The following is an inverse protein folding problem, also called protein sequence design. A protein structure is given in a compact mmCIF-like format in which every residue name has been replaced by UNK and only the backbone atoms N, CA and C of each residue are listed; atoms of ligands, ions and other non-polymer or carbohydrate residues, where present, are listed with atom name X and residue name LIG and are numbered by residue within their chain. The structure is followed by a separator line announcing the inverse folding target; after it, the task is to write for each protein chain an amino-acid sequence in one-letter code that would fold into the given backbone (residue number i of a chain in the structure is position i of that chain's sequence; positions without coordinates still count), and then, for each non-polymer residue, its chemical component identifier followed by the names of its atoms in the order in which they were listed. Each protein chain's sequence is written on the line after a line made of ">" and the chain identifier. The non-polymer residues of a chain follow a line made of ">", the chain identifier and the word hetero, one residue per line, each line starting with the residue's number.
data_IF_330418156964
#
_entry.id   IF_330418156964
#
_cell.length_a   1.000
_cell.length_b   1.000
_cell.length_c   1.000
_cell.angle_alpha   90.00
_cell.angle_beta   90.00
_cell.angle_gamma   90.00
#
_symmetry.space_group_name_H-M   'P 1'
#
loop_
_entity.id
_entity.type
_entity.pdbx_description
1 polymer ?
#
# COMPACT_ATOMS: atom_id res chain seq x y z
N UNK A 1 -19.95 -15.50 9.78
CA UNK A 1 -19.67 -14.36 11.28
C UNK A 1 -17.90 -14.12 10.70
N UNK A 2 -18.11 -13.06 10.93
CA UNK A 2 -16.68 -12.53 10.49
C UNK A 2 -15.74 -12.46 12.11
N UNK A 3 -14.83 -12.43 12.23
CA UNK A 3 -13.39 -12.57 13.49
C UNK A 3 -13.38 -11.23 13.44
N UNK A 4 -13.38 -11.03 14.60
CA UNK A 4 -13.01 -9.51 14.86
C UNK A 4 -11.56 -8.81 14.35
N UNK A 5 -10.77 -9.73 13.78
CA UNK A 5 -9.14 -8.99 13.13
C UNK A 5 -10.01 -8.73 11.85
N UNK A 6 -10.94 -9.43 11.43
CA UNK A 6 -11.34 -9.30 10.38
C UNK A 6 -11.88 -7.68 10.02
N UNK A 7 -12.89 -7.63 11.15
CA UNK A 7 -13.47 -6.39 11.35
C UNK A 7 -12.38 -5.15 11.53
N UNK A 8 -11.52 -5.20 12.49
CA UNK A 8 -10.16 -4.42 12.43
C UNK A 8 -9.31 -4.21 11.49
N UNK A 9 -8.79 -5.07 10.76
CA UNK A 9 -8.29 -4.83 9.36
C UNK A 9 -9.43 -4.07 8.41
N UNK A 10 -10.84 -4.29 8.30
CA UNK A 10 -11.45 -3.18 6.97
C UNK A 10 -11.85 -1.97 7.64
N UNK A 11 -11.74 -1.89 8.93
CA UNK A 11 -11.90 -0.48 9.61
C UNK A 11 -10.46 0.05 9.34
N UNK A 12 -9.92 -0.25 9.61
CA UNK A 12 -8.12 0.22 9.27
C UNK A 12 -8.30 0.75 8.12
N UNK A 13 -8.19 0.08 7.01
CA UNK A 13 -8.70 0.45 5.55
C UNK A 13 -9.42 1.25 5.06
N UNK A 14 -10.38 1.19 5.78
CA UNK A 14 -11.94 2.35 5.45
C UNK A 14 -11.39 3.89 6.12
N UNK A 15 -10.32 3.65 7.11
CA UNK A 15 -9.68 5.12 7.59
C UNK A 15 -8.67 5.30 6.95
N UNK A 16 -7.87 4.37 6.06
CA UNK A 16 -6.40 4.71 6.08
C UNK A 16 -6.49 5.94 4.85
N UNK A 17 -7.18 6.54 3.95
CA UNK A 17 -7.26 7.62 3.00
C UNK A 17 -7.60 9.06 3.91
N UNK A 18 -7.75 8.86 5.00
CA UNK A 18 -7.68 9.98 6.01
C UNK A 18 -6.52 9.82 6.51
N UNK A 19 -6.18 8.87 6.93
CA UNK A 19 -5.20 9.17 7.64
C UNK A 19 -3.04 9.29 7.03
N UNK A 20 -3.54 8.86 5.74
CA UNK A 20 -2.27 9.23 4.74
C UNK A 20 -2.87 10.79 4.25
N UNK A 21 -3.84 11.14 4.44
CA UNK A 21 -4.12 12.62 3.46
C UNK A 21 -4.82 12.47 1.98
N UNK A 22 -6.46 12.21 1.65
CA UNK A 22 -6.87 12.07 0.49
C UNK A 22 -6.77 12.85 -0.56
N UNK A 23 -6.48 13.62 -0.38
CA UNK A 23 -6.19 15.50 -0.79
C UNK A 23 -4.86 15.78 -1.62
N UNK A 24 -4.08 14.94 -1.02
CA UNK A 24 -2.47 14.42 -1.73
C UNK A 24 -2.17 14.09 -2.89
N UNK A 25 -3.62 13.91 -3.45
CA UNK A 25 -2.99 13.15 -4.96
C UNK A 25 -2.20 11.40 -5.24
N UNK A 26 -3.09 10.74 -3.78
CA UNK A 26 -3.02 9.93 -3.30
C UNK A 26 -3.63 8.71 -4.19
N UNK A 27 -3.73 7.65 -5.20
CA UNK A 27 -4.39 6.71 -5.84
C UNK A 27 -5.06 5.59 -4.53
N UNK A 28 -6.17 5.39 -4.01
CA UNK A 28 -6.48 4.40 -3.24
C UNK A 28 -7.44 2.79 -3.97
N UNK A 29 -6.94 1.81 -3.19
CA UNK A 29 -6.88 0.87 -3.88
C UNK A 29 -6.96 0.51 -5.26
N UNK A 30 -5.98 1.51 -6.02
CA UNK A 30 -6.46 1.70 -7.97
C UNK A 30 -4.70 0.33 -8.24
N UNK A 31 -4.90 0.68 -9.38
CA UNK A 31 -3.80 -0.37 -10.11
C UNK A 31 -2.74 0.58 -10.22
N UNK A 32 -1.55 -0.21 -9.71
CA UNK A 32 0.05 0.57 -9.77
C UNK A 32 0.69 0.77 -11.26
N UNK A 33 0.17 2.10 -12.03
CA UNK A 33 0.62 2.44 -13.11
C UNK A 33 0.52 1.15 -14.19
N UNK A 34 -0.78 1.42 -14.62
CA UNK A 34 -1.87 0.81 -15.59
C UNK A 34 -1.94 -1.14 -14.73
N UNK A 35 -1.14 -1.14 -14.00
CA UNK A 35 -0.88 -2.73 -13.59
C UNK A 35 -2.16 -3.45 -13.06
N UNK A 36 -2.29 -4.75 -12.42
CA UNK A 36 -3.37 -4.84 -11.41
C UNK A 36 -2.90 -5.18 -10.51
N UNK A 37 -2.07 -4.86 -9.86
CA UNK A 37 -1.30 -4.51 -8.69
C UNK A 37 -2.00 -3.22 -7.67
N UNK A 38 -2.97 -3.82 -6.25
CA UNK A 38 -3.78 -2.70 -5.97
C UNK A 38 -2.91 -2.33 -4.20
N UNK A 39 -1.90 -1.55 -4.56
CA UNK A 39 -1.24 -1.26 -3.11
C UNK A 39 -2.28 -0.09 -2.67
N UNK A 40 -2.22 0.08 -1.24
CA UNK A 40 -3.40 1.06 -0.14
C UNK A 40 -3.18 2.01 -0.55
N UNK A 41 -2.40 2.71 -0.54
CA UNK A 41 -2.29 3.64 -1.63
C UNK A 41 -1.11 4.20 -2.65
N UNK A 42 -0.91 4.81 -3.58
CA UNK A 42 0.47 5.28 -4.22
C UNK A 42 0.05 6.70 -4.81
N UNK A 43 0.98 7.24 -5.34
CA UNK A 43 1.27 8.46 -5.45
C UNK A 43 2.13 8.54 -7.07
N UNK A 44 1.55 8.92 -8.09
CA UNK A 44 2.81 9.05 -9.13
C UNK A 44 3.60 10.25 -9.05
N UNK A 45 2.92 11.47 -9.04
CA UNK A 45 3.80 12.23 -8.96
C UNK A 45 5.05 12.47 -7.30
N UNK A 46 4.36 12.00 -6.02
CA UNK A 46 5.30 11.83 -5.19
C UNK A 46 6.26 11.03 -5.20
N UNK A 47 5.83 9.93 -6.35
CA UNK A 47 6.47 8.52 -6.13
C UNK A 47 6.59 7.72 -5.08
N UNK A 48 5.79 8.01 -4.49
CA UNK A 48 5.16 7.19 -3.31
C UNK A 48 4.19 5.58 -3.85
N UNK A 49 4.32 4.89 -3.04
CA UNK A 49 3.34 3.43 -2.72
C UNK A 49 3.62 2.80 -1.46
N UNK A 50 2.27 2.77 -0.91
CA UNK A 50 2.11 2.55 0.72
C UNK A 50 0.97 1.27 1.05
N UNK A 51 1.85 0.24 1.89
CA UNK A 51 0.71 -0.86 1.79
C UNK A 51 0.64 -0.69 3.66
N UNK A 52 -0.85 -0.96 3.64
CA UNK A 52 -1.16 -0.96 5.75
C UNK A 52 -1.29 -2.32 5.68
N UNK A 53 -0.95 -2.62 7.00
CA UNK A 53 -0.85 -3.93 7.87
C UNK A 53 -1.39 -4.04 9.32
N UNK A 54 -2.09 -5.23 9.87
CA UNK A 54 -1.44 -5.02 11.14
C UNK A 54 -0.50 -5.51 11.87
N UNK A 55 0.15 -4.80 12.96
CA UNK A 55 1.61 -4.88 13.62
C UNK A 55 1.64 -6.28 13.87
N UNK A 56 1.65 -7.29 12.97
CA UNK A 56 1.84 -8.82 13.64
C UNK A 56 3.08 -9.69 12.58
N UNK A 57 3.99 -10.42 13.51
CA UNK A 57 5.00 -11.10 12.57
C UNK A 57 4.15 -11.61 11.42
N UNK A 58 3.02 -12.07 10.68
CA UNK A 58 2.56 -12.52 10.16
C UNK A 58 2.20 -10.76 8.80
N UNK A 59 1.41 -10.16 9.55
CA UNK A 59 1.27 -8.70 8.83
C UNK A 59 2.59 -7.86 8.05
N UNK A 60 3.49 -8.23 8.95
CA UNK A 60 4.97 -7.38 8.22
C UNK A 60 5.76 -8.41 7.00
N UNK A 61 5.58 -9.84 7.13
CA UNK A 61 6.11 -10.55 6.55
C UNK A 61 5.08 -10.61 5.10
N UNK A 62 4.14 -10.44 4.72
CA UNK A 62 2.81 -10.43 3.95
C UNK A 62 3.22 -8.76 3.26
N UNK A 63 3.09 -7.66 4.35
CA UNK A 63 3.53 -6.39 3.70
C UNK A 63 4.49 -6.28 2.76
N UNK A 64 5.67 -6.91 3.45
CA UNK A 64 7.04 -7.10 2.64
C UNK A 64 7.09 -7.54 1.32
N UNK A 65 6.37 -8.59 1.27
CA UNK A 65 6.38 -9.82 0.14
C UNK A 65 5.62 -8.30 -1.10
N UNK A 66 4.54 -7.83 -0.65
CA UNK A 66 3.57 -7.26 -1.44
C UNK A 66 4.48 -5.82 -2.24
N UNK A 67 5.12 -5.49 -1.04
CA UNK A 67 6.22 -4.01 -1.29
C UNK A 67 6.86 -4.47 -2.41
N UNK A 68 8.01 -5.81 -2.09
CA UNK A 68 8.98 -6.54 -3.13
C UNK A 68 8.10 -5.95 -4.42
N UNK A 69 6.65 -6.97 -4.64
CA UNK A 69 6.13 -7.40 -5.80
C UNK A 69 6.26 -5.71 -6.41
N UNK A 70 5.24 -4.39 -5.60
CA UNK A 70 5.31 -3.09 -6.14
C UNK A 70 6.84 -2.97 -6.59
N UNK A 71 7.55 -2.78 -5.86
CA UNK A 71 8.54 -2.63 -6.45
C UNK A 71 9.25 -3.27 -7.64
N UNK A 72 9.23 -4.42 -8.02
CA UNK A 72 9.33 -5.04 -9.35
C UNK A 72 8.47 -4.81 -10.77
N UNK A 73 7.00 -4.40 -10.24
CA UNK A 73 6.57 -3.49 -11.38
C UNK A 73 6.94 -1.95 -11.40
N UNK A 74 7.40 -1.58 -10.55
CA UNK A 74 7.77 -0.09 -11.12
C UNK A 74 8.88 -0.37 -11.78
N UNK A 75 9.93 -0.87 -11.26
CA UNK A 75 11.18 -1.76 -12.33
C UNK A 75 11.14 -1.72 -13.85
N UNK A 76 10.09 -2.60 -13.72
CA UNK A 76 9.70 -3.04 -15.11
C UNK A 76 8.55 -1.91 -16.16
N UNK A 77 8.16 -0.90 -15.27
CA UNK A 77 7.34 -0.06 -16.18
C UNK A 77 8.34 0.72 -16.92
N UNK A 78 8.18 1.02 -17.98
CA UNK A 78 8.72 1.73 -19.19
C UNK A 78 8.98 3.17 -18.68
N UNK A 79 9.79 3.95 -18.53
CA UNK A 79 10.24 4.99 -18.13
C UNK A 79 10.13 5.94 -16.68
N UNK A 80 9.84 4.40 -15.89
CA UNK A 80 10.10 4.67 -14.66
C UNK A 80 11.86 4.38 -13.92
N UNK A 81 12.05 5.28 -12.97
CA UNK A 81 13.19 4.27 -12.37
C UNK A 81 12.98 4.04 -10.62
N UNK A 82 12.86 2.88 -10.59
CA UNK A 82 12.30 2.58 -9.29
C UNK A 82 13.50 2.81 -8.02
N UNK A 83 14.45 3.50 -8.33
CA UNK A 83 14.88 4.47 -6.86
C UNK A 83 14.48 5.21 -6.70
N UNK A 84 13.68 5.95 -7.49
CA UNK A 84 13.21 7.17 -7.25
C UNK A 84 12.18 7.02 -6.46
N UNK A 85 11.88 5.87 -6.33
CA UNK A 85 10.30 5.29 -5.33
C UNK A 85 10.53 4.83 -4.45
N UNK A 86 9.53 5.01 -3.40
CA UNK A 86 9.96 5.20 -1.65
C UNK A 86 8.65 4.16 -1.81
N UNK A 87 8.92 3.04 -1.19
CA UNK A 87 7.90 1.95 -0.48
C UNK A 87 7.71 1.76 0.78
N UNK A 88 6.58 2.09 1.55
CA UNK A 88 6.42 2.52 2.91
C UNK A 88 5.33 1.01 3.31
N UNK A 89 5.74 0.55 4.28
CA UNK A 89 4.93 -0.30 5.16
C UNK A 89 4.01 0.06 6.17
N UNK A 90 2.96 0.80 6.12
CA UNK A 90 1.86 1.31 7.35
C UNK A 90 1.95 -0.05 8.28
N UNK A 91 2.08 0.44 9.42
CA UNK A 91 1.38 -0.89 10.61
C UNK A 91 -0.04 -0.06 11.25
N UNK A 92 -1.25 -0.86 11.57
CA UNK A 92 -1.78 -0.67 12.54
C UNK A 92 -1.83 -1.57 13.72
N UNK A 93 -2.21 -1.24 14.65
CA UNK A 93 -2.46 -2.28 15.87
C UNK A 93 -3.92 -2.41 16.11
N UNK A 94 -4.29 -4.02 15.78
CA UNK A 94 -5.26 -5.10 15.71
C UNK A 94 -6.62 -4.92 16.71
#
# INVERSE_FOLDING_TARGET
>A
GESLEAAAGRRAHEMYPLAVGQDQGYLFNRGLLDSRLRPDAWSGDLRIVRELKPNTPSGLATGRRQLAGYRQEVANTPGQNVEEWTFILDLYEP
#
